data_IF_325178443237
#
_entry.id   IF_325178443237
#
_cell.length_a   1.000
_cell.length_b   1.000
_cell.length_c   1.000
_cell.angle_alpha   90.00
_cell.angle_beta   90.00
_cell.angle_gamma   90.00
#
_symmetry.space_group_name_H-M   'P 1'
#
loop_
_entity.id
_entity.type
_entity.pdbx_description
1 polymer ?
#
# COMPACT_ATOMS: atom_id res chain seq x y z
N UNK A 1 -40.40 7.58 73.77
CA UNK A 1 -41.21 6.78 72.77
C UNK A 1 -40.31 6.73 71.42
N UNK A 2 -40.54 5.38 70.97
CA UNK A 2 -39.71 4.71 69.53
C UNK A 2 -40.79 5.63 68.46
N UNK A 3 -39.55 4.96 67.17
CA UNK A 3 -39.54 5.70 65.93
C UNK A 3 -40.69 5.30 64.64
N UNK A 4 -40.72 6.27 63.76
CA UNK A 4 -41.03 5.59 62.27
C UNK A 4 -40.46 6.17 61.63
N UNK A 5 -39.49 5.12 61.02
CA UNK A 5 -38.42 5.23 59.39
C UNK A 5 -39.34 6.30 58.18
N UNK A 6 -38.53 6.43 57.47
CA UNK A 6 -38.31 6.07 55.99
C UNK A 6 -37.31 7.00 54.97
N UNK A 7 -36.08 6.64 54.43
CA UNK A 7 -35.62 7.01 53.24
C UNK A 7 -34.99 8.30 52.41
N UNK A 8 -33.67 8.57 52.64
CA UNK A 8 -33.32 9.67 51.33
C UNK A 8 -32.44 9.59 50.63
N UNK A 9 -33.26 9.63 49.62
CA UNK A 9 -33.07 9.13 47.70
C UNK A 9 -32.09 10.91 47.59
N UNK A 10 -31.20 10.63 47.18
CA UNK A 10 -30.45 11.12 46.55
C UNK A 10 -30.34 11.30 45.34
N UNK A 11 -31.09 12.26 44.14
CA UNK A 11 -30.99 12.27 42.82
C UNK A 11 -31.78 13.84 42.29
N UNK A 12 -31.26 14.90 42.73
CA UNK A 12 -31.71 15.98 42.46
C UNK A 12 -30.03 16.84 41.82
N UNK A 13 -29.22 16.73 41.26
CA UNK A 13 -28.33 16.77 40.55
C UNK A 13 -28.10 16.56 39.18
N UNK A 14 -29.50 16.54 38.41
CA UNK A 14 -28.65 15.97 36.82
C UNK A 14 -29.99 16.50 36.27
N UNK A 15 -30.70 17.86 36.18
CA UNK A 15 -31.99 18.56 35.73
C UNK A 15 -32.00 20.00 34.74
N UNK A 16 -30.22 19.75 34.79
CA UNK A 16 -30.08 21.34 34.56
C UNK A 16 -29.71 21.34 32.86
N UNK A 17 -29.79 20.54 31.92
CA UNK A 17 -28.45 20.55 30.55
C UNK A 17 -29.67 19.65 29.92
N UNK A 18 -31.36 19.97 29.47
CA UNK A 18 -32.29 18.95 28.11
C UNK A 18 -32.74 20.26 27.97
N UNK A 19 -32.46 21.47 26.95
CA UNK A 19 -33.13 22.39 26.64
C UNK A 19 -31.50 23.03 25.43
N UNK A 20 -31.78 22.54 24.27
CA UNK A 20 -31.61 23.13 23.13
C UNK A 20 -32.05 22.33 21.63
N UNK A 21 -32.65 22.92 20.94
CA UNK A 21 -32.69 22.64 19.85
C UNK A 21 -32.97 21.25 18.80
N UNK A 22 -34.42 21.48 18.64
CA UNK A 22 -35.03 20.55 17.39
C UNK A 22 -34.71 21.06 16.13
N UNK A 23 -33.18 20.87 15.35
CA UNK A 23 -33.54 20.89 13.93
C UNK A 23 -34.63 19.83 13.62
N UNK A 24 -35.35 20.31 12.17
CA UNK A 24 -35.90 19.75 11.58
C UNK A 24 -35.08 18.77 10.84
N UNK A 25 -35.37 17.62 11.10
CA UNK A 25 -34.52 16.34 10.17
C UNK A 25 -35.54 16.01 8.72
N UNK A 26 -34.94 16.86 7.71
CA UNK A 26 -35.66 16.04 6.58
C UNK A 26 -35.25 14.53 6.24
N UNK A 27 -36.04 14.06 5.83
CA UNK A 27 -36.07 12.48 5.39
C UNK A 27 -34.63 11.98 4.82
N UNK A 28 -33.64 11.98 4.78
CA UNK A 28 -32.58 11.19 4.27
C UNK A 28 -32.91 9.90 3.76
N UNK A 29 -33.14 10.21 2.29
CA UNK A 29 -33.48 9.00 1.21
C UNK A 29 -32.42 7.90 1.90
N UNK A 30 -32.42 6.90 2.63
CA UNK A 30 -31.59 5.74 2.72
C UNK A 30 -31.15 5.23 1.26
N UNK A 31 -30.35 5.72 0.60
CA UNK A 31 -29.81 5.10 -0.68
C UNK A 31 -29.37 3.95 0.03
N UNK A 32 -29.22 2.77 -0.54
CA UNK A 32 -28.95 1.18 -0.05
C UNK A 32 -27.36 1.42 0.23
N UNK A 33 -27.11 0.67 0.88
CA UNK A 33 -25.90 0.23 1.26
C UNK A 33 -24.77 -0.13 -0.13
N UNK A 34 -24.59 -0.83 -0.56
CA UNK A 34 -24.31 -0.63 -2.16
C UNK A 34 -24.15 0.65 -2.92
N UNK A 35 -24.62 1.82 -2.34
CA UNK A 35 -24.70 3.12 -2.87
C UNK A 35 -23.89 3.85 -2.21
N UNK A 36 -23.33 3.61 -1.33
CA UNK A 36 -22.23 4.69 -0.11
C UNK A 36 -21.30 4.68 -0.82
N UNK A 37 -20.87 5.35 -1.48
CA UNK A 37 -19.35 6.05 -2.59
C UNK A 37 -18.57 6.73 -1.49
N UNK A 38 -17.16 6.60 -1.32
CA UNK A 38 -16.07 7.32 -0.49
C UNK A 38 -16.65 8.85 -0.87
N UNK A 39 -17.21 9.29 0.39
CA UNK A 39 -16.99 10.87 0.50
C UNK A 39 -15.67 11.18 0.76
N UNK A 40 -14.60 12.21 0.44
CA UNK A 40 -13.66 12.88 0.77
C UNK A 40 -14.22 13.93 1.63
N UNK A 41 -13.11 13.90 2.53
CA UNK A 41 -13.52 15.39 3.54
C UNK A 41 -11.62 15.45 3.99
N UNK A 42 -11.78 17.04 4.47
CA UNK A 42 -10.80 17.43 4.66
C UNK A 42 -10.18 17.46 6.00
N UNK A 43 -9.45 16.33 5.76
CA UNK A 43 -8.78 15.64 7.20
C UNK A 43 -7.42 15.50 7.03
N UNK A 44 -6.40 15.79 8.55
CA UNK A 44 -4.86 15.45 8.61
C UNK A 44 -4.88 14.58 8.60
N UNK A 45 -3.32 14.03 8.15
CA UNK A 45 -3.19 12.92 8.70
C UNK A 45 -3.19 11.85 10.48
N UNK A 46 -3.10 11.21 10.58
CA UNK A 46 -3.83 10.67 12.56
C UNK A 46 -2.37 10.88 12.76
N UNK A 47 -0.88 10.58 12.22
CA UNK A 47 0.32 10.80 12.77
C UNK A 47 0.55 12.12 12.76
N UNK A 48 0.53 13.51 12.05
CA UNK A 48 0.56 14.50 12.48
C UNK A 48 -0.36 14.95 13.43
N UNK A 49 -1.30 15.04 13.97
CA UNK A 49 -1.92 14.77 15.17
C UNK A 49 -1.71 14.05 16.44
N UNK A 50 -0.95 13.18 15.98
CA UNK A 50 -0.78 11.97 17.38
C UNK A 50 0.71 12.48 17.66
N UNK A 51 1.28 13.00 16.72
CA UNK A 51 2.73 13.70 17.10
C UNK A 51 2.43 15.78 17.78
N UNK A 52 1.27 15.79 18.06
CA UNK A 52 1.25 17.32 19.10
C UNK A 52 1.55 16.53 20.55
N UNK A 53 0.69 15.78 20.55
CA UNK A 53 0.45 14.59 21.57
C UNK A 53 1.91 14.56 22.05
N UNK A 54 2.19 14.94 23.76
CA UNK A 54 4.15 14.84 23.78
C UNK A 54 4.12 13.32 24.07
N UNK A 55 3.45 12.44 24.34
CA UNK A 55 4.01 11.27 24.72
C UNK A 55 4.24 10.70 23.33
N UNK A 56 3.70 10.41 22.48
CA UNK A 56 4.02 10.13 21.29
C UNK A 56 5.34 11.11 20.27
N UNK A 57 5.28 12.13 20.17
CA UNK A 57 6.56 13.02 20.17
C UNK A 57 8.00 12.67 20.79
N UNK A 58 7.99 11.80 21.84
CA UNK A 58 8.70 11.47 22.75
C UNK A 58 9.25 9.79 22.01
N UNK A 59 7.92 9.03 21.78
CA UNK A 59 8.34 7.81 21.27
C UNK A 59 9.15 8.19 19.62
N UNK A 60 8.40 9.57 18.78
CA UNK A 60 9.37 9.72 17.35
C UNK A 60 10.97 10.45 17.93
N UNK A 61 10.92 10.88 18.76
CA UNK A 61 12.34 11.55 19.23
C UNK A 61 13.37 10.34 19.61
N UNK A 62 12.80 9.07 20.50
CA UNK A 62 13.50 7.79 20.42
C UNK A 62 14.46 7.42 19.25
N UNK A 63 13.35 7.44 18.28
CA UNK A 63 13.29 6.96 16.82
C UNK A 63 14.59 7.59 16.27
N UNK A 64 15.05 8.89 16.26
CA UNK A 64 15.55 10.15 15.69
C UNK A 64 17.16 10.07 16.89
N UNK A 65 17.12 9.23 18.12
CA UNK A 65 17.94 9.51 18.71
C UNK A 65 18.85 8.17 18.09
N UNK A 66 17.90 6.91 18.20
CA UNK A 66 18.62 5.65 17.77
C UNK A 66 19.04 5.49 16.16
N UNK A 67 18.54 6.66 15.78
CA UNK A 67 19.00 7.16 14.57
C UNK A 67 20.34 7.74 14.11
N UNK A 68 20.40 8.93 15.58
CA UNK A 68 21.57 9.57 15.33
C UNK A 68 23.21 8.32 16.37
N UNK A 69 22.90 7.29 16.93
CA UNK A 69 23.34 6.51 17.43
C UNK A 69 24.05 5.49 16.12
N UNK A 70 22.95 4.80 15.52
CA UNK A 70 23.43 4.12 14.53
C UNK A 70 24.04 5.16 13.44
N UNK A 71 24.12 6.74 13.39
CA UNK A 71 25.32 7.35 12.30
C UNK A 71 26.56 7.61 13.18
N UNK A 72 26.94 7.60 14.68
CA UNK A 72 27.76 7.47 15.22
C UNK A 72 28.41 6.26 14.99
N UNK A 73 27.46 5.28 15.26
CA UNK A 73 28.47 3.70 15.03
C UNK A 73 28.99 3.75 13.81
N UNK A 74 28.29 4.10 12.65
CA UNK A 74 29.28 3.87 11.36
C UNK A 74 30.48 4.60 10.88
N UNK A 75 30.23 5.88 11.71
CA UNK A 75 31.44 6.73 11.60
C UNK A 75 33.05 6.34 12.55
N UNK A 76 31.77 6.09 13.78
CA UNK A 76 33.35 5.64 14.15
C UNK A 76 33.91 4.37 13.83
N UNK A 77 33.04 3.63 13.48
CA UNK A 77 33.75 1.61 12.85
C UNK A 77 34.46 2.27 11.81
N UNK A 78 33.83 3.38 10.63
CA UNK A 78 34.91 3.67 9.51
C UNK A 78 36.20 4.13 9.66
N UNK A 79 36.07 5.32 11.12
CA UNK A 79 37.26 5.82 11.38
C UNK A 79 38.45 5.07 11.94
N UNK A 80 37.61 3.90 12.71
CA UNK A 80 38.82 2.82 13.45
C UNK A 80 39.29 1.81 12.50
N UNK A 81 37.88 1.88 11.07
CA UNK A 81 39.08 0.73 10.37
C UNK A 81 39.74 1.18 8.87
N UNK A 82 39.49 2.52 8.72
CA UNK A 82 40.14 2.94 7.64
C UNK A 82 40.85 3.89 8.03
N UNK A 83 40.80 4.75 8.97
CA UNK A 83 41.58 5.99 9.46
C UNK A 83 41.12 7.53 8.69
N UNK A 84 39.40 7.01 7.78
CA UNK A 84 39.00 8.35 7.37
C UNK A 84 36.95 7.77 7.78
N UNK A 85 36.54 9.52 7.48
CA UNK A 85 35.20 9.26 7.79
C UNK A 85 34.39 9.25 6.58
N UNK A 86 33.75 8.44 5.76
CA UNK A 86 33.45 8.18 5.09
C UNK A 86 32.15 7.28 5.17
N UNK A 87 30.94 8.21 5.03
CA UNK A 87 29.68 7.12 4.93
C UNK A 87 29.54 6.77 3.86
N UNK A 88 29.33 5.28 4.01
CA UNK A 88 29.30 4.17 3.42
C UNK A 88 27.52 4.51 2.50
N UNK A 89 27.35 4.52 1.38
CA UNK A 89 26.43 4.41 0.59
C UNK A 89 25.97 2.87 -0.21
N UNK A 90 26.70 2.15 -0.30
CA UNK A 90 26.79 0.65 -1.14
C UNK A 90 25.57 0.23 -1.16
N UNK A 91 24.99 0.15 -0.20
CA UNK A 91 23.34 -0.81 0.24
C UNK A 91 22.48 0.17 -0.80
N UNK A 92 22.46 1.39 -0.67
CA UNK A 92 21.19 2.25 -1.78
C UNK A 92 21.84 2.45 -3.13
N UNK A 93 23.64 2.61 -3.08
CA UNK A 93 23.82 2.27 -4.75
C UNK A 93 23.08 1.00 -5.34
N UNK A 94 23.30 0.22 -4.59
CA UNK A 94 23.36 -1.50 -5.17
C UNK A 94 21.70 -1.73 -4.93
N UNK A 95 20.86 -1.26 -4.02
CA UNK A 95 19.23 -1.18 -4.44
C UNK A 95 18.92 -0.08 -5.47
N UNK A 96 18.96 1.03 -5.95
CA UNK A 96 18.87 1.62 -6.73
C UNK A 96 19.68 1.55 -8.04
N UNK A 97 19.90 0.07 -7.93
CA UNK A 97 20.73 0.14 -9.46
C UNK A 97 20.20 0.42 -10.49
N UNK A 98 20.52 1.44 -11.57
CA UNK A 98 20.59 1.76 -12.90
C UNK A 98 18.92 2.64 -12.58
N UNK A 99 18.54 3.24 -11.27
CA UNK A 99 17.61 4.21 -11.61
C UNK A 99 17.05 5.12 -12.43
N UNK A 100 18.46 5.52 -12.99
CA UNK A 100 18.40 6.44 -14.23
C UNK A 100 17.44 5.83 -15.31
N UNK A 101 17.89 4.41 -15.62
CA UNK A 101 16.76 3.80 -16.60
C UNK A 101 15.58 3.75 -16.64
N UNK A 102 15.09 3.62 -15.30
CA UNK A 102 13.90 3.43 -14.33
C UNK A 102 12.78 4.37 -15.24
N UNK A 103 13.48 5.35 -15.36
CA UNK A 103 12.48 6.98 -15.97
C UNK A 103 12.23 6.29 -17.48
N UNK A 104 12.36 6.24 -18.16
CA UNK A 104 11.64 5.62 -19.67
C UNK A 104 10.38 4.59 -19.45
N UNK A 105 10.48 3.24 -19.05
CA UNK A 105 9.74 2.69 -19.10
C UNK A 105 8.34 3.71 -17.99
N UNK A 106 9.29 4.15 -16.99
CA UNK A 106 7.46 4.93 -15.97
C UNK A 106 7.09 5.89 -17.04
N UNK A 107 7.98 6.73 -17.94
CA UNK A 107 7.40 7.74 -18.59
C UNK A 107 6.33 7.34 -19.97
N UNK A 108 6.74 6.22 -20.48
CA UNK A 108 5.62 5.58 -21.49
C UNK A 108 4.45 4.88 -20.63
N UNK A 109 4.97 4.08 -19.40
CA UNK A 109 3.87 3.75 -18.77
C UNK A 109 2.77 4.86 -18.53
N UNK A 110 3.12 5.76 -18.20
CA UNK A 110 2.45 7.23 -17.62
C UNK A 110 1.63 8.40 -18.98
N UNK A 111 2.65 8.13 -19.75
CA UNK A 111 2.10 8.93 -21.04
C UNK A 111 0.62 7.84 -21.98
N UNK A 112 0.87 6.36 -21.30
CA UNK A 112 -0.48 5.39 -22.16
C UNK A 112 -1.40 5.64 -21.01
N UNK A 113 -1.15 6.21 -19.58
CA UNK A 113 -2.01 5.95 -18.58
C UNK A 113 -2.92 7.65 -18.73
N UNK A 114 -1.77 8.18 -19.36
CA UNK A 114 -2.47 10.19 -19.26
C UNK A 114 -3.46 9.72 -20.74
N UNK A 115 -2.81 9.29 -22.07
CA UNK A 115 -3.54 9.54 -22.81
C UNK A 115 -4.29 8.83 -23.56
N UNK A 116 -3.98 7.41 -23.28
CA UNK A 116 -4.93 6.53 -23.86
C UNK A 116 -6.16 5.92 -23.67
N UNK A 117 -6.66 5.89 -22.33
CA UNK A 117 -7.81 5.39 -21.62
C UNK A 117 -8.98 7.30 -21.76
N UNK A 118 -8.34 8.40 -22.02
CA UNK A 118 -8.58 9.49 -21.99
C UNK A 118 -9.18 9.70 -23.65
N UNK A 119 -8.75 9.56 -24.02
CA UNK A 119 -8.98 9.39 -25.73
C UNK A 119 -9.97 8.31 -26.27
N UNK A 120 -9.80 7.46 -25.61
CA UNK A 120 -10.60 6.03 -26.09
C UNK A 120 -11.86 6.89 -25.40
N UNK A 121 -12.25 6.90 -24.34
CA UNK A 121 -13.25 7.43 -23.85
C UNK A 121 -14.49 8.81 -24.20
N UNK A 122 -13.24 9.72 -24.77
CA UNK A 122 -13.51 10.99 -25.50
C UNK A 122 -14.07 9.95 -26.97
N UNK A 123 -13.26 9.48 -27.79
CA UNK A 123 -14.04 8.81 -29.10
C UNK A 123 -15.48 8.49 -28.89
N UNK A 124 -15.29 7.62 -28.14
CA UNK A 124 -16.20 6.50 -27.42
C UNK A 124 -17.39 7.20 -27.40
N UNK A 125 -17.56 8.38 -26.59
CA UNK A 125 -18.64 9.48 -26.37
C UNK A 125 -19.44 10.09 -27.47
N UNK A 126 -18.33 10.27 -28.47
CA UNK A 126 -18.68 11.11 -29.37
C UNK A 126 -19.56 9.61 -30.63
N UNK A 127 -19.13 8.96 -30.22
CA UNK A 127 -19.64 7.54 -31.61
C UNK A 127 -20.82 7.57 -30.91
N UNK A 128 -20.72 7.14 -29.52
CA UNK A 128 -22.23 7.15 -28.57
C UNK A 128 -23.54 8.14 -28.86
N UNK A 129 -22.89 9.30 -29.51
CA UNK A 129 -24.27 10.30 -30.01
C UNK A 129 -24.28 10.09 -31.47
N UNK A 130 -23.76 9.57 -32.24
CA UNK A 130 -23.99 9.63 -33.37
C UNK A 130 -24.47 8.23 -34.14
N UNK A 131 -24.06 7.35 -33.43
CA UNK A 131 -23.93 5.61 -33.54
C UNK A 131 -25.52 5.17 -33.12
N UNK A 132 -26.59 4.34 -33.52
CA UNK A 132 -27.71 3.99 -32.58
C UNK A 132 -27.12 2.62 -31.99
N UNK A 133 -26.33 2.06 -32.05
CA UNK A 133 -25.00 0.71 -31.45
C UNK A 133 -24.63 0.73 -30.61
N UNK A 134 -24.91 1.33 -29.44
CA UNK A 134 -24.02 1.36 -28.05
C UNK A 134 -23.38 0.25 -27.41
N UNK A 135 -24.08 -1.07 -27.52
CA UNK A 135 -23.13 -2.12 -26.84
C UNK A 135 -21.87 -2.50 -27.71
N UNK A 136 -22.07 -2.82 -29.19
CA UNK A 136 -20.73 -2.86 -29.61
C UNK A 136 -19.47 -2.18 -29.86
N UNK A 137 -20.27 -0.68 -29.91
CA UNK A 137 -19.29 0.37 -29.58
C UNK A 137 -18.48 0.30 -28.34
N UNK A 138 -19.14 0.10 -27.33
CA UNK A 138 -18.67 -0.25 -25.94
C UNK A 138 -17.71 -1.40 -25.36
N UNK A 139 -18.15 -2.47 -26.40
CA UNK A 139 -17.53 -3.79 -26.18
C UNK A 139 -16.41 -3.53 -27.68
N UNK A 140 -16.09 -2.75 -28.19
CA UNK A 140 -14.92 -2.51 -29.26
C UNK A 140 -13.73 -1.66 -28.40
N UNK A 141 -14.42 -0.85 -27.74
CA UNK A 141 -13.60 0.18 -26.81
C UNK A 141 -12.83 -0.74 -25.69
N UNK A 142 -13.89 -1.35 -25.11
CA UNK A 142 -13.50 -2.24 -23.94
C UNK A 142 -12.16 -3.13 -24.26
N UNK A 143 -12.68 -3.96 -25.55
CA UNK A 143 -11.63 -4.47 -26.25
C UNK A 143 -9.64 -3.89 -26.33
N UNK A 144 -10.20 -3.02 -27.03
CA UNK A 144 -8.85 -1.95 -27.75
C UNK A 144 -8.31 -1.74 -26.29
N UNK A 145 -8.97 -1.07 -25.20
CA UNK A 145 -8.22 -0.85 -23.80
C UNK A 145 -7.44 -2.33 -22.58
N UNK A 146 -8.34 -2.93 -23.14
CA UNK A 146 -7.87 -4.49 -22.59
C UNK A 146 -6.64 -4.68 -23.00
N UNK A 147 -6.46 -4.78 -24.89
CA UNK A 147 -5.41 -5.04 -25.22
C UNK A 147 -4.16 -3.84 -25.02
N UNK A 148 -4.44 -2.88 -25.04
CA UNK A 148 -3.31 -1.46 -24.77
C UNK A 148 -3.11 -1.60 -23.45
N UNK A 149 -3.92 -2.14 -22.05
CA UNK A 149 -3.59 -2.73 -20.60
C UNK A 149 -2.80 -3.76 -20.61
N UNK A 150 -2.79 -4.56 -21.09
CA UNK A 150 -2.25 -6.17 -21.26
C UNK A 150 -0.56 -5.67 -22.24
N UNK A 151 -0.59 -5.04 -22.86
CA UNK A 151 0.78 -4.47 -23.83
C UNK A 151 1.51 -3.55 -23.02
N UNK A 152 1.01 -2.69 -22.75
CA UNK A 152 1.85 -1.54 -22.16
C UNK A 152 1.71 -1.77 -20.61
N UNK A 153 1.02 -1.60 -20.10
CA UNK A 153 0.78 -1.52 -18.81
C UNK A 153 1.31 -3.05 -18.08
N UNK A 154 1.22 -4.28 -19.02
CA UNK A 154 1.11 -5.89 -18.23
C UNK A 154 2.58 -6.20 -19.04
N UNK A 155 2.80 -6.29 -19.97
CA UNK A 155 4.08 -6.76 -20.84
C UNK A 155 4.88 -5.89 -20.90
N UNK A 156 4.99 -5.02 -21.04
CA UNK A 156 6.32 -4.11 -21.11
C UNK A 156 6.67 -4.09 -20.00
N UNK A 157 6.79 -3.57 -18.92
CA UNK A 157 7.62 -3.57 -17.31
C UNK A 157 7.84 -4.39 -17.47
N UNK A 158 7.30 -5.60 -17.54
CA UNK A 158 7.64 -7.19 -16.97
C UNK A 158 9.13 -7.25 -18.13
N UNK A 159 8.47 -7.19 -19.47
CA UNK A 159 10.09 -7.58 -20.48
C UNK A 159 10.85 -6.56 -19.85
N UNK A 160 11.30 -4.98 -19.67
CA UNK A 160 11.87 -4.44 -19.08
C UNK A 160 12.98 -4.90 -18.21
N UNK A 161 12.05 -5.36 -16.83
CA UNK A 161 12.36 -5.68 -16.06
C UNK A 161 13.17 -6.97 -15.85
N UNK A 162 12.60 -8.22 -16.94
CA UNK A 162 13.31 -9.06 -17.19
C UNK A 162 14.72 -8.84 -18.29
N UNK A 163 14.59 -7.87 -18.69
CA UNK A 163 15.87 -7.84 -19.72
C UNK A 163 17.30 -7.04 -19.30
N UNK A 164 16.73 -6.20 -18.29
CA UNK A 164 17.67 -5.33 -18.26
C UNK A 164 17.97 -5.67 -16.47
N UNK A 165 19.02 -5.81 -15.99
CA UNK A 165 19.53 -5.96 -14.53
C UNK A 165 19.46 -4.64 -13.93
N UNK A 166 18.03 -4.88 -13.44
CA UNK A 166 17.94 -3.33 -12.19
C UNK A 166 18.27 -3.93 -10.96
N UNK A 167 18.45 -2.99 -9.81
CA UNK A 167 18.45 -3.29 -8.40
C UNK A 167 17.29 -3.47 -8.13
N UNK A 168 17.12 -4.18 -6.65
CA UNK A 168 15.82 -4.56 -6.13
C UNK A 168 14.62 -3.33 -5.95
N UNK A 169 15.38 -2.57 -5.82
CA UNK A 169 14.43 -1.29 -5.08
C UNK A 169 13.85 -0.09 -6.55
N UNK A 170 14.99 -0.28 -7.76
CA UNK A 170 14.22 -0.19 -8.94
C UNK A 170 13.17 -0.61 -9.78
N UNK A 171 13.24 -1.95 -9.43
CA UNK A 171 12.42 -2.96 -9.68
C UNK A 171 11.29 -2.86 -8.88
N UNK A 172 11.20 -2.45 -7.72
CA UNK A 172 9.97 -2.27 -6.82
C UNK A 172 8.92 -1.54 -7.20
N UNK A 173 10.36 -0.30 -7.73
CA UNK A 173 9.33 1.24 -8.28
C UNK A 173 8.95 1.13 -9.91
N UNK A 174 9.41 0.49 -10.44
CA UNK A 174 8.50 0.42 -11.98
C UNK A 174 7.36 -0.48 -11.15
N UNK A 175 7.30 -1.69 -10.63
CA UNK A 175 6.12 -2.21 -10.26
C UNK A 175 5.17 -2.03 -9.84
N UNK A 176 5.24 -1.40 -8.32
CA UNK A 176 4.21 -0.09 -7.77
C UNK A 176 3.89 0.86 -8.62
N UNK A 177 4.50 1.17 -9.73
CA UNK A 177 3.96 2.60 -10.55
C UNK A 177 2.80 1.77 -11.91
N UNK A 178 3.33 0.79 -12.47
CA UNK A 178 3.00 -0.08 -12.94
C UNK A 178 1.57 -0.57 -12.04
N UNK A 179 1.32 -0.96 -11.08
CA UNK A 179 -0.02 -1.34 -10.63
C UNK A 179 -0.43 -0.39 -9.85
N UNK A 180 0.16 0.81 -9.91
CA UNK A 180 -1.12 2.42 -9.36
C UNK A 180 -1.75 2.76 -10.90
N UNK A 181 -0.88 2.61 -11.72
CA UNK A 181 -1.46 3.23 -13.05
C UNK A 181 -2.23 2.34 -13.30
N UNK A 182 -2.43 0.83 -13.46
CA UNK A 182 -3.32 -0.26 -13.38
C UNK A 182 -5.00 0.08 -13.05
N UNK A 183 -4.60 0.24 -11.57
CA UNK A 183 -5.32 0.44 -10.56
C UNK A 183 -6.53 1.92 -10.71
N UNK A 184 -5.70 3.44 -11.25
CA UNK A 184 -6.15 4.77 -11.70
C UNK A 184 -6.59 4.65 -12.62
N UNK A 185 -6.05 4.00 -13.74
CA UNK A 185 -7.05 3.80 -15.02
C UNK A 185 -8.27 2.99 -14.77
N UNK A 186 -8.30 2.00 -14.15
CA UNK A 186 -9.26 1.30 -14.17
C UNK A 186 -10.52 2.43 -13.60
N UNK A 187 -10.18 2.96 -12.15
CA UNK A 187 -10.61 3.87 -11.03
C UNK A 187 -11.68 4.61 -11.87
N UNK A 188 -10.70 5.24 -12.72
CA UNK A 188 -11.30 6.60 -13.45
C UNK A 188 -12.43 6.38 -15.05
N UNK A 189 -12.06 4.90 -15.55
CA UNK A 189 -13.03 4.28 -16.68
C UNK A 189 -14.33 3.98 -15.63
N UNK A 190 -14.02 3.39 -14.57
CA UNK A 190 -14.96 2.77 -13.92
C UNK A 190 -16.16 3.60 -13.04
N UNK A 191 -15.50 4.95 -12.71
CA UNK A 191 -16.60 6.06 -12.18
C UNK A 191 -16.94 6.90 -13.57
N UNK A 192 -16.58 7.36 -14.40
CA UNK A 192 -16.53 8.29 -15.44
C UNK A 192 -18.25 7.26 -16.68
N UNK A 193 -17.73 5.69 -16.86
CA UNK A 193 -18.79 5.09 -17.92
C UNK A 193 -20.38 5.24 -17.36
N UNK A 194 -20.52 4.36 -16.19
CA UNK A 194 -21.74 4.20 -15.65
C UNK A 194 -22.87 5.85 -15.88
N UNK A 195 -22.09 7.17 -15.44
CA UNK A 195 -23.20 7.88 -15.71
C UNK A 195 -23.27 8.62 -17.06
N UNK A 196 -22.41 8.27 -17.71
CA UNK A 196 -22.56 8.37 -19.24
C UNK A 196 -23.61 7.77 -19.82
N UNK A 197 -23.72 6.33 -19.49
CA UNK A 197 -25.05 5.46 -20.09
C UNK A 197 -25.92 5.81 -19.12
N UNK A 198 -25.95 6.09 -18.18
CA UNK A 198 -27.58 6.49 -17.43
C UNK A 198 -27.65 8.02 -18.23
N UNK A 199 -26.85 8.93 -18.31
CA UNK A 199 -27.42 10.15 -19.42
C UNK A 199 -28.21 9.98 -20.46
N UNK A 200 -26.91 8.73 -21.33
CA UNK A 200 -27.52 8.37 -22.67
C UNK A 200 -29.16 8.10 -22.32
N UNK A 201 -29.43 6.92 -21.58
CA UNK A 201 -30.68 6.04 -21.12
C UNK A 201 -31.91 7.22 -20.93
N UNK A 202 -31.59 8.26 -20.22
CA UNK A 202 -32.41 9.26 -19.84
C UNK A 202 -33.04 10.32 -20.83
N UNK A 203 -31.75 10.27 -22.21
CA UNK A 203 -32.13 11.51 -23.20
C UNK A 203 -31.46 13.00 -22.73
N UNK A 204 -30.14 12.71 -21.35
CA UNK A 204 -29.76 13.59 -21.03
C UNK A 204 -28.57 14.09 -21.76
N UNK A 205 -27.68 15.17 -21.19
CA UNK A 205 -26.76 15.73 -21.48
C UNK A 205 -25.34 14.82 -21.34
N UNK A 206 -24.28 14.37 -21.70
CA UNK A 206 -23.46 13.38 -21.60
C UNK A 206 -22.02 14.48 -21.23
N UNK A 207 -21.87 14.75 -19.98
CA UNK A 207 -21.13 15.24 -19.36
C UNK A 207 -19.92 14.06 -19.59
N UNK A 208 -18.60 15.27 -20.43
CA UNK A 208 -17.04 14.24 -19.99
C UNK A 208 -16.04 15.19 -19.17
N UNK A 209 -15.41 13.93 -18.35
CA UNK A 209 -14.76 14.85 -17.53
C UNK A 209 -13.39 15.67 -18.28
N UNK A 210 -12.91 16.88 -17.54
CA UNK A 210 -12.04 17.75 -18.20
C UNK A 210 -11.00 16.53 -18.14
N UNK A 211 -10.04 17.11 -18.42
CA UNK A 211 -8.64 16.46 -18.76
C UNK A 211 -7.60 16.97 -17.93
N UNK A 212 -7.92 18.41 -17.16
CA UNK A 212 -6.93 19.03 -16.34
C UNK A 212 -7.51 18.18 -14.74
N UNK A 213 -8.68 17.95 -14.59
CA UNK A 213 -8.68 16.61 -13.25
C UNK A 213 -8.53 15.30 -13.59
N UNK A 214 -8.49 14.88 -14.56
CA UNK A 214 -7.53 13.77 -14.90
C UNK A 214 -6.29 13.47 -14.43
N UNK A 215 -6.06 14.27 -15.11
CA UNK A 215 -4.14 14.71 -14.84
C UNK A 215 -3.88 14.68 -13.16
N UNK A 216 -5.05 15.82 -12.69
CA UNK A 216 -4.89 16.12 -10.93
C UNK A 216 -4.74 14.73 -10.73
N UNK A 217 -6.10 13.93 -10.82
CA UNK A 217 -6.06 12.61 -10.02
C UNK A 217 -5.11 11.63 -10.49
N UNK A 218 -4.00 11.53 -11.32
CA UNK A 218 -3.19 10.61 -11.63
C UNK A 218 -2.18 10.91 -10.54
N UNK A 219 -1.60 12.00 -9.81
CA UNK A 219 -0.81 12.48 -9.25
C UNK A 219 -1.08 12.48 -7.88
N UNK A 220 -2.65 12.40 -7.63
CA UNK A 220 -3.13 12.45 -6.14
C UNK A 220 -2.84 11.05 -5.10
N UNK A 221 -2.63 11.33 -3.72
CA UNK A 221 -2.54 10.16 -3.07
C UNK A 221 -3.57 9.37 -3.02
N UNK A 222 -4.57 9.05 -3.71
CA UNK A 222 -5.92 8.45 -3.72
C UNK A 222 -5.90 7.52 -5.36
N UNK A 223 -6.35 6.24 -4.79
CA UNK A 223 -6.67 5.24 -6.38
C UNK A 223 -8.24 5.35 -6.71
N UNK A 224 -9.28 6.51 -5.72
CA UNK A 224 -10.48 6.52 -6.14
C UNK A 224 -10.33 7.90 -7.07
N UNK A 225 -11.12 7.50 -8.45
CA UNK A 225 -11.44 9.08 -8.89
C UNK A 225 -12.76 9.43 -8.52
N UNK A 226 -12.61 10.69 -8.20
CA UNK A 226 -13.45 11.80 -8.45
C UNK A 226 -13.76 12.83 -8.93
N UNK A 227 -14.49 13.66 -9.50
CA UNK A 227 -14.45 14.97 -10.12
C UNK A 227 -13.87 16.01 -9.42
N UNK A 228 -14.32 16.17 -8.20
CA UNK A 228 -14.29 17.03 -7.26
C UNK A 228 -13.56 16.54 -5.89
N UNK A 229 -12.25 16.75 -5.52
CA UNK A 229 -11.77 17.08 -4.95
C UNK A 229 -11.78 17.33 -3.18
N UNK A 230 -11.93 17.88 -2.17
CA UNK A 230 -11.70 19.01 -0.89
C UNK A 230 -9.89 19.23 -1.16
N UNK A 231 -9.46 20.60 -1.02
CA UNK A 231 -8.64 21.17 -1.56
C UNK A 231 -8.00 22.12 -0.56
N UNK A 232 -6.71 22.15 0.18
CA UNK A 232 -6.34 22.72 0.77
C UNK A 232 -5.98 24.63 -0.09
N UNK A 233 -6.60 25.40 0.66
CA UNK A 233 -6.06 26.64 0.46
C UNK A 233 -4.17 27.34 -0.49
N UNK A 234 -3.58 26.58 0.17
CA UNK A 234 -2.22 27.00 -0.17
C UNK A 234 -1.52 26.26 -0.35
N UNK A 235 -0.12 25.44 -0.32
CA UNK A 235 0.86 25.06 -0.25
C UNK A 235 1.54 25.25 0.59
N UNK A 236 2.22 25.00 1.40
CA UNK A 236 3.01 24.59 2.23
C UNK A 236 4.42 24.64 2.63
N UNK A 237 4.93 24.99 1.73
CA UNK A 237 6.30 24.49 1.26
C UNK A 237 7.62 23.60 2.03
N UNK A 238 7.20 24.16 3.21
CA UNK A 238 8.18 24.10 4.72
C UNK A 238 7.43 22.31 4.76
N UNK A 239 6.66 22.33 4.64
CA UNK A 239 6.18 21.61 5.56
C UNK A 239 6.32 20.10 4.40
N UNK A 240 6.35 20.62 3.21
CA UNK A 240 6.72 19.60 1.58
C UNK A 240 8.43 19.01 2.44
N UNK A 241 9.17 20.20 1.95
CA UNK A 241 10.70 20.09 2.35
C UNK A 241 10.99 19.17 3.18
N UNK A 242 10.12 19.44 4.28
CA UNK A 242 10.45 18.58 5.85
C UNK A 242 9.88 16.70 5.63
N UNK A 243 8.99 16.86 4.74
CA UNK A 243 8.75 15.50 4.85
C UNK A 243 9.76 14.44 3.46
N UNK A 244 10.04 15.43 2.73
CA UNK A 244 11.05 14.94 1.62
C UNK A 244 12.41 14.64 2.29
N UNK A 245 12.81 15.54 3.32
CA UNK A 245 14.04 15.31 4.06
C UNK A 245 13.39 14.19 4.93
N UNK A 246 12.91 14.17 5.83
CA UNK A 246 12.27 12.67 6.37
C UNK A 246 12.50 11.36 5.43
N UNK A 247 11.91 11.51 4.57
CA UNK A 247 11.47 10.13 3.42
C UNK A 247 12.98 10.10 3.59
N UNK A 248 14.04 10.62 2.43
CA UNK A 248 15.52 10.80 2.29
C UNK A 248 16.47 10.25 3.66
N UNK A 249 16.16 10.76 4.86
CA UNK A 249 16.57 10.57 6.08
C UNK A 249 16.43 9.37 6.18
N UNK A 250 15.04 8.52 6.33
CA UNK A 250 14.71 7.13 6.67
C UNK A 250 14.95 6.23 5.36
N UNK A 251 15.21 6.23 4.16
CA UNK A 251 16.00 5.65 3.39
C UNK A 251 17.09 5.29 3.52
N UNK A 252 18.26 6.66 4.18
CA UNK A 252 19.36 6.51 4.74
C UNK A 252 19.44 5.42 5.81
N UNK A 253 18.42 5.47 6.99
CA UNK A 253 18.33 4.70 8.19
C UNK A 253 18.15 3.30 7.90
N UNK A 254 17.32 3.15 6.53
CA UNK A 254 17.06 1.47 6.29
C UNK A 254 18.28 0.63 5.86
N UNK A 255 19.07 1.95 5.24
CA UNK A 255 20.04 1.45 4.64
C UNK A 255 21.26 0.95 5.94
N UNK A 256 21.81 1.82 6.75
CA UNK A 256 22.20 1.28 7.55
C UNK A 256 21.74 0.36 8.83
N UNK A 257 20.86 -0.23 8.94
CA UNK A 257 19.79 -1.40 9.52
C UNK A 257 20.16 -2.41 8.63
N UNK A 258 19.72 -2.42 7.73
CA UNK A 258 20.08 -3.66 6.38
C UNK A 258 21.54 -4.12 7.01
N UNK A 259 22.79 -3.01 6.92
CA UNK A 259 23.89 -3.24 6.51
C UNK A 259 24.27 -3.81 7.88
N UNK A 260 24.02 -3.21 9.14
CA UNK A 260 24.11 -3.74 11.00
C UNK A 260 23.71 -5.15 11.00
N UNK A 261 22.14 -5.17 10.41
CA UNK A 261 21.20 -6.02 11.30
C UNK A 261 21.14 -7.49 10.27
N UNK A 262 20.69 -7.30 9.03
CA UNK A 262 20.24 -8.37 8.06
C UNK A 262 21.56 -9.03 7.19
N UNK A 263 22.61 -8.13 7.04
CA UNK A 263 23.99 -8.67 6.16
C UNK A 263 24.25 -9.27 7.22
N UNK A 264 25.07 -9.62 8.33
CA UNK A 264 25.40 -10.23 9.35
C UNK A 264 25.05 -11.38 9.60
N UNK A 265 23.60 -11.50 10.18
CA UNK A 265 22.50 -12.69 10.31
C UNK A 265 23.01 -13.77 8.73
N UNK A 266 22.68 -13.23 7.68
CA UNK A 266 22.92 -14.07 6.70
C UNK A 266 23.48 -14.22 5.95
N UNK A 267 24.80 -13.62 5.83
CA UNK A 267 26.06 -13.81 5.03
C UNK A 267 26.46 -14.74 5.41
N UNK A 268 26.88 -15.28 6.72
CA UNK A 268 28.18 -16.25 7.26
C UNK A 268 26.95 -17.82 6.80
N UNK A 269 25.49 -18.35 6.85
CA UNK A 269 25.06 -19.22 6.58
C UNK A 269 25.23 -20.16 6.00
N UNK A 270 25.66 -19.92 4.59
CA UNK A 270 25.88 -20.71 3.74
C UNK A 270 27.16 -22.08 4.13
N UNK A 271 27.98 -21.73 5.25
CA UNK A 271 28.96 -22.77 5.56
C UNK A 271 28.37 -23.78 5.86
N UNK A 272 26.90 -23.94 6.38
CA UNK A 272 26.12 -24.91 7.13
C UNK A 272 25.06 -25.42 6.47
N UNK A 273 24.70 -26.89 6.71
CA UNK A 273 23.46 -27.28 6.41
C UNK A 273 22.12 -26.60 7.04
N UNK A 274 20.67 -26.06 6.41
CA UNK A 274 19.85 -24.93 6.96
C UNK A 274 19.42 -26.60 8.23
N UNK A 275 19.69 -26.69 9.16
CA UNK A 275 19.09 -27.05 10.23
C UNK A 275 17.73 -26.50 11.16
N UNK A 276 16.68 -27.29 11.55
CA UNK A 276 15.80 -27.10 11.68
C UNK A 276 16.05 -26.01 12.88
N UNK A 277 17.28 -26.38 14.19
CA UNK A 277 17.49 -25.23 15.19
C UNK A 277 18.01 -24.43 14.59
N UNK A 278 18.89 -24.43 13.91
CA UNK A 278 19.71 -22.95 13.01
C UNK A 278 18.09 -22.02 12.38
N UNK A 279 17.01 -22.88 11.21
CA UNK A 279 16.29 -22.11 11.42
C UNK A 279 15.50 -21.43 12.15
N UNK A 280 14.79 -21.83 13.19
CA UNK A 280 14.30 -21.48 14.19
C UNK A 280 14.90 -20.09 14.88
N UNK A 281 16.08 -20.11 15.23
CA UNK A 281 16.81 -19.43 15.43
C UNK A 281 17.17 -18.12 14.65
N UNK A 282 17.21 -18.36 13.25
CA UNK A 282 16.84 -17.20 12.70
C UNK A 282 16.08 -16.18 12.41
N UNK A 283 14.68 -17.21 12.46
CA UNK A 283 13.35 -16.33 12.64
C UNK A 283 13.27 -15.61 13.54
N UNK A 284 14.02 -16.03 14.87
CA UNK A 284 13.84 -14.96 16.29
C UNK A 284 14.29 -13.99 16.30
N UNK A 285 15.75 -14.46 15.58
CA UNK A 285 17.13 -12.89 15.60
C UNK A 285 16.55 -12.31 15.02
N UNK A 286 15.71 -12.28 13.78
CA UNK A 286 15.56 -11.36 12.59
C UNK A 286 14.21 -10.67 12.98
N UNK A 287 13.61 -11.41 13.73
CA UNK A 287 12.05 -10.88 14.60
C UNK A 287 12.46 -9.22 14.28
N UNK A 288 13.25 -8.85 15.44
CA UNK A 288 13.09 -7.46 15.44
C UNK A 288 13.31 -6.27 14.36
N UNK A 289 14.46 -6.94 13.83
CA UNK A 289 14.85 -6.35 12.74
C UNK A 289 13.96 -6.23 11.49
N UNK A 290 13.66 -7.46 11.65
CA UNK A 290 12.20 -7.10 10.45
C UNK A 290 11.24 -6.58 10.82
N UNK A 291 10.47 -6.39 11.94
CA UNK A 291 9.51 -5.26 13.11
C UNK A 291 9.99 -3.70 12.01
N UNK A 292 11.05 -3.43 12.70
CA UNK A 292 12.00 -1.98 12.27
C UNK A 292 12.21 -1.45 11.29
N UNK A 293 12.30 -2.39 10.55
CA UNK A 293 12.22 -2.22 9.05
C UNK A 293 10.88 -2.25 8.29
N UNK A 294 10.22 -2.87 8.78
CA UNK A 294 8.48 -2.91 8.13
C UNK A 294 8.06 -1.43 8.95
N UNK A 295 8.24 -0.81 10.53
CA UNK A 295 7.71 0.19 10.74
C UNK A 295 8.40 1.52 9.97
N UNK A 296 9.52 1.31 9.77
CA UNK A 296 10.54 2.38 9.20
C UNK A 296 9.79 2.46 7.76
N UNK A 297 9.89 1.31 7.05
CA UNK A 297 9.20 1.44 5.37
C UNK A 297 7.68 2.06 5.53
N UNK A 298 6.68 1.85 6.33
CA UNK A 298 5.37 1.97 6.36
C UNK A 298 5.26 3.69 7.04
N UNK A 299 6.26 4.10 7.93
CA UNK A 299 6.42 5.66 8.29
C UNK A 299 7.17 6.60 7.03
N UNK A 300 7.98 5.51 6.20
CA UNK A 300 8.83 6.26 4.89
C UNK A 300 7.28 7.32 3.68
N UNK A 301 7.27 5.18 3.59
CA UNK A 301 5.82 5.51 2.54
C UNK A 301 4.37 6.31 2.71
N UNK A 302 3.98 5.60 3.75
CA UNK A 302 2.30 6.33 3.95
C UNK A 302 2.56 7.73 4.80
N UNK A 303 3.29 7.66 5.37
CA UNK A 303 3.49 9.12 6.08
C UNK A 303 4.30 10.40 5.66
N UNK A 304 5.48 9.83 5.30
CA UNK A 304 6.27 11.22 4.79
C UNK A 304 6.33 11.85 3.11
N UNK A 305 5.97 10.22 2.14
CA UNK A 305 5.64 10.06 0.78
C UNK A 305 4.33 10.74 0.82
N UNK A 306 3.49 10.20 1.08
CA UNK A 306 1.94 10.57 0.52
C UNK A 306 1.61 12.21 0.80
N UNK A 307 1.82 12.57 2.20
CA UNK A 307 1.80 13.81 2.65
C UNK A 307 2.33 14.96 1.97
N UNK A 308 3.50 14.15 1.66
CA UNK A 308 4.30 15.19 0.91
C UNK A 308 3.72 15.50 -0.34
N UNK A 309 3.10 14.58 -1.58
CA UNK A 309 2.36 14.64 -2.43
C UNK A 309 1.12 15.28 -2.17
N UNK A 310 0.16 15.06 -1.05
CA UNK A 310 -0.78 15.39 -0.65
C UNK A 310 -0.56 17.15 -0.81
N UNK A 311 0.26 17.58 -0.08
CA UNK A 311 0.49 18.92 0.30
C UNK A 311 1.26 19.66 -0.70
N UNK A 312 1.35 19.21 -1.91
CA UNK A 312 1.97 19.61 -3.47
C UNK A 312 0.82 19.65 -4.33
N UNK A 313 -0.06 18.81 -4.26
CA UNK A 313 -1.22 18.81 -5.06
C UNK A 313 -2.22 19.32 -4.67
N UNK A 314 -1.95 20.17 -3.21
CA UNK A 314 -3.51 20.83 -2.38
C UNK A 314 -4.48 19.64 -2.10
N UNK A 315 -3.97 18.46 -1.92
CA UNK A 315 -4.69 17.78 -1.70
C UNK A 315 -5.28 17.59 -0.20
N UNK A 316 -6.66 17.37 0.75
CA UNK A 316 -7.27 18.28 1.73
C UNK A 316 -7.24 16.31 2.26
N UNK A 317 -8.01 15.32 1.94
CA UNK A 317 -8.25 13.98 2.45
C UNK A 317 -7.00 13.67 3.13
N UNK A 318 -6.32 13.59 3.96
CA UNK A 318 -4.91 12.85 4.41
C UNK A 318 -5.00 11.69 5.02
N UNK A 319 -6.37 11.33 5.26
CA UNK A 319 -6.51 9.46 5.51
C UNK A 319 -5.83 8.50 5.07
N UNK A 320 -5.01 8.35 4.54
CA UNK A 320 -4.07 7.47 4.09
C UNK A 320 -4.19 6.02 4.86
N UNK A 321 -4.41 6.14 5.96
CA UNK A 321 -3.78 5.03 7.30
C UNK A 321 -4.74 5.74 8.22
N UNK A 322 -5.35 4.59 9.23
CA UNK A 322 -6.21 4.84 10.33
C UNK A 322 -5.09 4.10 11.63
N UNK A 323 -5.57 3.83 13.23
CA UNK A 323 -5.32 3.56 14.43
C UNK A 323 -5.03 2.21 14.15
N UNK A 324 -4.14 1.31 13.46
CA UNK A 324 -4.14 -0.02 13.17
C UNK A 324 -2.55 -0.59 13.80
N UNK A 325 -2.58 -0.03 14.53
CA UNK A 325 -1.51 -0.34 15.73
C UNK A 325 -2.66 -1.10 17.13
N UNK A 326 -4.11 -0.07 17.19
CA UNK A 326 -5.07 -0.79 17.69
C UNK A 326 -5.94 -1.72 17.81
N UNK A 327 -5.52 -2.12 16.39
CA UNK A 327 -7.23 -3.25 16.33
C UNK A 327 -6.78 -4.56 16.63
N UNK A 328 -7.70 -5.22 17.00
CA UNK A 328 -8.40 -6.49 18.17
C UNK A 328 -8.39 -6.97 17.42
N UNK A 329 -8.54 -7.47 15.62
CA UNK A 329 -9.01 -8.20 14.65
C UNK A 329 -8.23 -8.00 13.70
N UNK A 330 -7.85 -9.20 12.40
CA UNK A 330 -7.10 -9.09 11.40
C UNK A 330 -7.59 -7.94 10.57
N UNK A 331 -9.12 -8.48 10.29
CA UNK A 331 -9.88 -7.06 9.70
C UNK A 331 -10.21 -5.85 10.17
N UNK A 332 -9.71 -5.16 11.40
CA UNK A 332 -9.76 -4.30 11.63
C UNK A 332 -8.26 -4.02 11.13
N UNK A 333 -7.14 -4.99 11.02
CA UNK A 333 -6.02 -4.39 10.96
C UNK A 333 -5.97 -3.72 9.20
N UNK A 334 -5.88 -4.64 8.56
CA UNK A 334 -6.21 -4.73 6.83
C UNK A 334 -6.98 -3.35 6.76
N UNK A 335 -7.77 -2.93 6.88
CA UNK A 335 -9.08 -2.10 6.43
C UNK A 335 -8.12 -0.63 7.32
N UNK A 336 -7.10 -0.59 7.98
CA UNK A 336 -6.66 0.42 8.78
C UNK A 336 -5.41 0.85 8.29
N UNK A 337 -4.39 -0.22 7.99
CA UNK A 337 -3.47 -0.24 7.66
C UNK A 337 -2.74 0.43 6.49
N UNK A 338 -3.28 0.55 4.94
CA UNK A 338 -3.42 1.00 3.99
C UNK A 338 -5.03 1.34 3.38
N UNK A 339 -5.30 3.12 3.82
CA UNK A 339 -6.70 3.10 3.49
C UNK A 339 -7.37 3.08 2.30
N UNK A 340 -5.62 3.56 0.90
CA UNK A 340 -5.67 3.85 -0.11
C UNK A 340 -5.99 2.65 -1.12
N UNK A 341 -5.31 1.40 -0.92
CA UNK A 341 -5.85 0.40 -1.56
C UNK A 341 -6.69 -0.26 -0.91
N UNK A 342 -6.93 -0.21 0.52
CA UNK A 342 -8.48 -0.90 0.70
C UNK A 342 -9.77 -0.76 0.05
N UNK A 343 -9.80 0.76 -0.29
CA UNK A 343 -11.12 1.51 -0.26
C UNK A 343 -11.29 1.38 -2.14
N UNK A 344 -9.85 1.41 -3.32
CA UNK A 344 -10.11 0.97 -4.11
C UNK A 344 -10.33 -0.85 -4.01
N UNK A 345 -9.99 -1.76 -3.47
CA UNK A 345 -10.13 -3.35 -3.50
C UNK A 345 -12.03 -3.40 -3.32
N UNK A 346 -11.92 -2.92 -2.07
CA UNK A 346 -13.71 -2.23 -1.32
C UNK A 346 -14.58 -2.38 -2.26
N UNK A 347 -14.20 -1.18 -3.02
CA UNK A 347 -15.25 -0.22 -4.11
C UNK A 347 -15.46 -1.04 -5.79
N UNK A 348 -14.25 -1.70 -6.01
CA UNK A 348 -14.14 -1.94 -7.43
C UNK A 348 -13.89 -3.61 -7.85
N UNK A 349 -13.78 -4.58 -6.29
CA UNK A 349 -13.49 -5.72 -6.59
C UNK A 349 -14.82 -6.45 -5.84
N UNK A 350 -14.63 -5.98 -4.02
CA UNK A 350 -15.60 -6.67 -3.49
C UNK A 350 -16.84 -6.57 -3.66
N UNK A 351 -16.95 -4.87 -3.87
CA UNK A 351 -18.45 -4.68 -3.92
C UNK A 351 -19.46 -5.36 -5.55
N UNK A 352 -17.92 -5.00 -6.76
CA UNK A 352 -18.50 -5.20 -8.19
C UNK A 352 -18.93 -6.67 -8.17
N UNK A 353 -18.08 -7.40 -7.79
CA UNK A 353 -18.23 -8.98 -7.40
C UNK A 353 -19.37 -9.36 -6.66
N UNK A 354 -19.49 -8.45 -5.61
CA UNK A 354 -21.46 -8.77 -4.75
C UNK A 354 -22.06 -8.40 -5.61
N UNK A 355 -22.22 -7.28 -6.67
CA UNK A 355 -23.20 -6.66 -7.49
C UNK A 355 -23.44 -8.02 -8.29
N UNK A 356 -22.26 -8.62 -9.13
CA UNK A 356 -22.56 -9.36 -10.22
C UNK A 356 -22.96 -10.98 -9.55
N UNK A 357 -22.57 -11.34 -8.26
CA UNK A 357 -23.23 -12.20 -7.98
C UNK A 357 -24.42 -12.33 -7.01
N UNK A 358 -25.19 -11.04 -7.72
CA UNK A 358 -25.91 -10.84 -6.48
C UNK A 358 -26.46 -10.81 -5.07
N UNK A 359 -25.40 -10.78 -4.26
CA UNK A 359 -25.28 -11.16 -3.06
C UNK A 359 -25.24 -12.20 -2.21
N UNK A 360 -25.32 -13.31 -3.13
CA UNK A 360 -25.17 -14.88 -2.60
C UNK A 360 -24.09 -15.63 -2.27
N UNK A 361 -22.83 -14.61 -2.52
CA UNK A 361 -20.97 -15.13 -2.51
C UNK A 361 -20.28 -14.72 -1.90
N UNK A 362 -21.23 -13.81 -0.54
CA UNK A 362 -20.29 -12.58 0.07
C UNK A 362 -18.65 -13.73 0.42
N UNK A 363 -19.00 -14.87 1.27
CA UNK A 363 -17.22 -15.51 1.20
C UNK A 363 -16.50 -15.44 -0.09
N UNK A 364 -17.24 -15.53 -1.10
CA UNK A 364 -16.85 -16.16 -2.27
C UNK A 364 -15.88 -14.55 -2.79
N UNK A 365 -16.79 -13.43 -2.66
CA UNK A 365 -15.96 -12.26 -3.07
C UNK A 365 -15.25 -11.65 -1.80
N UNK A 366 -15.17 -11.71 -0.72
CA UNK A 366 -14.06 -11.90 0.29
C UNK A 366 -12.45 -12.27 -0.46
N UNK A 367 -13.20 -13.73 -0.26
CA UNK A 367 -11.83 -14.60 -0.97
C UNK A 367 -11.14 -14.11 -1.97
N UNK A 368 -12.05 -14.13 -3.20
CA UNK A 368 -11.30 -12.98 -4.42
C UNK A 368 -10.89 -11.88 -4.29
N UNK A 369 -11.47 -11.12 -3.50
CA UNK A 369 -10.74 -9.84 -3.25
C UNK A 369 -9.32 -10.09 -2.48
N UNK A 370 -8.69 -11.02 -1.44
CA UNK A 370 -7.70 -11.05 -1.05
C UNK A 370 -7.25 -12.23 -1.95
N UNK A 371 -7.60 -12.80 -2.61
CA UNK A 371 -6.29 -13.32 -3.58
C UNK A 371 -6.14 -12.97 -4.86
N UNK A 372 -6.61 -11.61 -5.02
CA UNK A 372 -6.51 -10.57 -6.37
C UNK A 372 -5.15 -9.65 -5.56
N UNK A 373 -5.68 -9.67 -3.74
CA UNK A 373 -4.37 -8.52 -3.31
C UNK A 373 -3.40 -9.49 -2.93
N UNK A 374 -3.66 -10.66 -2.32
CA UNK A 374 -2.27 -11.64 -2.26
C UNK A 374 -1.29 -11.61 -3.40
N UNK A 375 -1.81 -12.24 -4.58
CA UNK A 375 -1.33 -11.86 -6.33
C UNK A 375 -0.83 -10.89 -6.53
N UNK A 376 -0.86 -9.35 -6.40
CA UNK A 376 -0.15 -8.79 -6.49
C UNK A 376 0.98 -7.94 -5.87
N UNK A 377 0.78 -8.24 -4.31
CA UNK A 377 1.45 -8.43 -3.52
C UNK A 377 3.54 -9.90 -3.97
N UNK A 378 2.36 -10.97 -3.99
CA UNK A 378 3.60 -11.94 -4.65
C UNK A 378 4.19 -11.17 -5.71
N UNK A 379 3.27 -11.13 -7.20
CA UNK A 379 3.74 -10.41 -7.90
C UNK A 379 4.99 -9.22 -7.94
N UNK A 380 4.66 -8.14 -6.53
CA UNK A 380 5.68 -7.17 -6.75
C UNK A 380 7.19 -8.22 -5.68
N UNK A 381 6.71 -8.59 -5.34
CA UNK A 381 8.28 -9.61 -4.79
C UNK A 381 8.82 -9.81 -5.56
N UNK A 382 8.35 -10.83 -6.37
CA UNK A 382 8.40 -11.38 -7.38
C UNK A 382 9.81 -10.76 -8.87
N UNK A 383 8.80 -9.57 -8.84
CA UNK A 383 9.55 -8.61 -9.85
C UNK A 383 10.64 -7.79 -9.14
N UNK A 384 10.70 -7.73 -8.04
CA UNK A 384 11.73 -7.06 -7.11
C UNK A 384 13.28 -7.66 -7.12
N UNK A 385 12.62 -8.91 -6.77
CA UNK A 385 13.73 -10.13 -6.32
C UNK A 385 14.11 -10.98 -7.62
N UNK A 386 13.80 -10.87 -8.49
CA UNK A 386 13.94 -11.39 -9.68
C UNK A 386 13.80 -13.38 -9.80
N UNK A 387 12.75 -13.95 -8.81
CA UNK A 387 12.84 -14.96 -8.59
C UNK A 387 11.65 -15.12 -7.77
N UNK A 388 10.95 -16.30 -7.72
CA UNK A 388 9.59 -16.53 -7.53
C UNK A 388 9.39 -17.62 -6.41
N UNK A 389 9.16 -16.74 -5.10
CA UNK A 389 8.72 -17.63 -3.44
C UNK A 389 8.03 -17.20 -2.90
N UNK A 390 6.28 -18.30 -3.34
CA UNK A 390 5.40 -17.83 -3.14
C UNK A 390 4.96 -17.77 -1.34
N UNK A 391 5.97 -17.27 -0.12
CA UNK A 391 5.65 -17.34 0.78
C UNK A 391 4.37 -16.24 1.11
N UNK A 392 4.61 -15.16 0.47
CA UNK A 392 4.31 -14.32 1.16
C UNK A 392 2.11 -14.50 0.75
N UNK A 393 1.80 -14.84 -0.41
CA UNK A 393 0.81 -15.35 -0.64
C UNK A 393 0.38 -16.38 -0.09
N UNK A 394 0.73 -17.45 0.33
CA UNK A 394 0.48 -18.29 1.58
C UNK A 394 0.45 -18.04 2.63
N UNK A 395 1.40 -17.08 3.41
CA UNK A 395 0.91 -16.37 4.25
C UNK A 395 0.03 -15.50 4.72
N UNK A 396 -0.68 -15.34 3.13
CA UNK A 396 -2.28 -14.38 3.57
C UNK A 396 -3.13 -15.22 3.14
N UNK A 397 -3.21 -16.62 2.55
CA UNK A 397 -4.37 -17.84 2.89
C UNK A 397 -4.26 -17.90 4.21
N UNK A 398 -2.92 -17.98 5.48
CA UNK A 398 -3.33 -18.33 6.45
C UNK A 398 -3.89 -17.41 6.74
N UNK A 399 -3.63 -15.94 6.91
CA UNK A 399 -4.54 -14.92 7.29
C UNK A 399 -5.77 -14.92 7.16
N UNK A 400 -6.16 -15.28 5.90
CA UNK A 400 -7.60 -15.25 5.90
C UNK A 400 -8.60 -16.56 6.60
N UNK A 401 -7.94 -17.42 6.59
CA UNK A 401 -8.03 -18.92 7.26
C UNK A 401 -8.71 -18.79 8.57
N UNK A 402 -7.58 -17.89 8.95
CA UNK A 402 -7.88 -17.77 10.78
C UNK A 402 -8.95 -16.55 10.85
N UNK A 403 -9.29 -15.61 9.88
CA UNK A 403 -10.55 -14.84 10.08
C UNK A 403 -12.04 -16.34 9.53
N UNK A 404 -11.62 -16.52 8.72
CA UNK A 404 -13.00 -17.03 8.30
C UNK A 404 -13.24 -18.39 9.66
N UNK A 405 -12.21 -18.66 9.84
CA UNK A 405 -12.42 -19.32 11.11
C UNK A 405 -12.71 -19.09 12.62
N UNK A 406 -12.86 -17.83 12.68
CA UNK A 406 -13.35 -16.74 13.84
C UNK A 406 -12.45 -17.31 15.29
N UNK A 407 -10.81 -17.72 14.46
CA UNK A 407 -10.18 -17.55 15.70
C UNK A 407 -10.07 -16.26 16.92
N UNK A 408 -10.21 -16.40 17.61
CA UNK A 408 -9.76 -15.29 18.83
C UNK A 408 -8.98 -14.76 18.78
N UNK A 409 -9.28 -13.21 18.66
CA UNK A 409 -7.79 -12.08 18.29
C UNK A 409 -7.67 -11.27 19.20
N UNK A 410 -6.94 -11.05 19.93
CA UNK A 410 -6.78 -9.92 21.19
C UNK A 410 -5.49 -9.26 20.31
N UNK A 411 -5.76 -7.91 20.48
CA UNK A 411 -4.27 -6.84 20.08
C UNK A 411 -2.90 -7.56 20.38
N UNK A 412 -2.65 -8.21 21.42
CA UNK A 412 -1.44 -9.09 21.20
C UNK A 412 -1.22 -10.43 20.53
N UNK A 413 -2.40 -10.83 20.59
CA UNK A 413 -2.45 -12.32 19.27
C UNK A 413 -2.12 -11.85 18.10
N UNK A 414 -2.75 -10.64 17.50
CA UNK A 414 -2.56 -9.90 16.59
C UNK A 414 -1.01 -9.61 15.84
N UNK A 415 -0.62 -8.45 17.10
CA UNK A 415 1.02 -8.94 17.40
C UNK A 415 2.24 -9.71 17.05
N UNK A 416 1.98 -11.23 17.44
CA UNK A 416 2.55 -12.05 17.43
C UNK A 416 2.29 -12.45 16.16
N UNK A 417 1.07 -12.83 15.58
CA UNK A 417 1.03 -12.99 14.30
C UNK A 417 1.76 -12.06 12.85
N UNK A 418 1.33 -10.80 13.40
CA UNK A 418 2.54 -9.96 12.52
C UNK A 418 3.76 -9.95 12.77
N UNK A 419 4.76 -10.49 14.03
CA UNK A 419 5.99 -10.07 13.81
C UNK A 419 6.38 -11.24 13.73
N UNK A 420 5.46 -12.77 14.36
CA UNK A 420 6.33 -13.84 13.46
C UNK A 420 5.68 -13.73 11.96
N UNK A 421 5.16 -13.43 10.99
CA UNK A 421 4.86 -13.59 9.81
C UNK A 421 5.92 -12.77 8.77
N UNK A 422 6.24 -11.06 9.53
CA UNK A 422 7.24 -10.55 9.20
C UNK A 422 8.80 -11.12 9.59
N UNK A 423 8.86 -11.64 10.33
CA UNK A 423 10.04 -12.40 10.86
C UNK A 423 10.53 -13.69 9.67
N UNK A 424 9.26 -14.71 9.67
CA UNK A 424 9.20 -15.80 8.60
C UNK A 424 9.62 -14.86 7.17
N UNK A 425 9.05 -13.95 6.78
CA UNK A 425 8.87 -13.26 5.22
C UNK A 425 10.28 -12.78 5.15
N UNK A 426 10.39 -12.27 6.30
CA UNK A 426 12.00 -11.72 5.97
C UNK A 426 13.47 -12.77 5.80
N UNK A 427 12.91 -13.48 6.76
CA UNK A 427 14.86 -14.71 6.68
C UNK A 427 14.07 -15.52 5.43
N UNK A 428 13.11 -15.84 5.05
CA UNK A 428 13.08 -17.16 3.44
C UNK A 428 13.11 -15.85 2.89
N UNK A 429 13.05 -15.15 2.82
CA UNK A 429 13.21 -14.22 1.55
C UNK A 429 14.74 -13.73 1.44
N UNK A 430 15.00 -13.46 2.23
CA UNK A 430 16.71 -13.33 2.86
C UNK A 430 17.74 -14.52 2.40
N UNK A 431 17.22 -15.58 2.76
CA UNK A 431 17.83 -16.92 2.90
C UNK A 431 17.72 -17.25 1.38
N UNK A 432 16.79 -16.99 0.69
CA UNK A 432 16.97 -17.39 -0.47
C UNK A 432 17.64 -16.56 -1.33
N UNK A 433 17.29 -15.16 -1.34
CA UNK A 433 18.47 -14.39 -1.78
C UNK A 433 20.01 -14.67 -1.95
N UNK A 434 20.23 -14.92 -0.57
CA UNK A 434 21.89 -15.03 -0.72
C UNK A 434 22.03 -16.41 -1.31
N UNK A 435 21.21 -17.57 -0.93
CA UNK A 435 21.41 -18.93 -1.23
C UNK A 435 21.60 -18.95 -2.70
N UNK A 436 21.36 -17.86 -3.73
CA UNK A 436 20.90 -17.33 -5.50
C UNK A 436 22.52 -16.92 -5.78
N UNK A 437 23.18 -16.07 -4.83
CA UNK A 437 24.51 -15.36 -4.92
C UNK A 437 25.18 -16.12 -4.84
N UNK A 438 25.10 -17.22 -3.99
CA UNK A 438 26.72 -18.45 -3.62
C UNK A 438 26.41 -19.67 -4.67
N UNK A 439 25.54 -19.78 -4.87
CA UNK A 439 25.17 -20.78 -5.29
C UNK A 439 24.38 -20.25 -7.29
N UNK A 440 25.40 -19.58 -8.07
CA UNK A 440 24.92 -18.83 -9.31
C UNK A 440 24.57 -20.11 -10.36
N UNK A 441 23.44 -19.91 -11.31
CA UNK A 441 23.27 -21.38 -12.01
C UNK A 441 24.30 -20.58 -13.85
N UNK A 442 24.64 -21.73 -14.23
CA UNK A 442 25.14 -21.40 -15.25
C UNK A 442 23.75 -20.96 -16.85
N UNK A 443 22.92 -21.35 -16.40
CA UNK A 443 21.77 -21.23 -17.62
C UNK A 443 20.56 -20.83 -17.06
N UNK A 444 19.74 -19.14 -17.23
CA UNK A 444 18.71 -18.64 -16.45
C UNK A 444 17.69 -19.53 -17.50
N UNK A 445 16.66 -20.77 -16.95
CA UNK A 445 15.53 -21.19 -17.83
C UNK A 445 14.40 -20.84 -16.63
N UNK A 446 13.32 -20.67 -16.99
CA UNK A 446 12.29 -20.77 -16.28
C UNK A 446 12.17 -21.52 -15.01
N UNK A 447 12.64 -22.94 -14.98
CA UNK A 447 12.34 -23.71 -13.59
C UNK A 447 13.60 -23.08 -12.45
N UNK A 448 14.37 -22.25 -13.07
CA UNK A 448 15.63 -21.80 -11.71
C UNK A 448 15.43 -21.05 -11.53
N UNK A 449 14.22 -20.13 -11.79
CA UNK A 449 13.83 -18.80 -10.98
C UNK A 449 12.42 -19.70 -10.39
N UNK A 450 11.56 -20.72 -10.76
CA UNK A 450 10.87 -20.91 -9.75
C UNK A 450 11.12 -22.06 -8.67
N UNK A 451 12.10 -22.70 -9.49
CA UNK A 451 12.63 -24.20 -7.46
C UNK A 451 13.35 -23.18 -6.64
N UNK A 452 12.60 -23.28 -5.57
CA UNK A 452 13.98 -22.51 -4.52
C UNK A 452 14.99 -22.89 -4.15
N UNK A 453 16.45 -22.13 -3.81
CA UNK A 453 17.33 -22.90 -3.73
C UNK A 453 17.86 -23.33 -2.23
N UNK A 454 17.67 -22.06 -1.73
CA UNK A 454 17.35 -22.34 0.22
C UNK A 454 17.72 -23.66 1.19
N UNK A 455 16.82 -24.53 0.15
CA UNK A 455 17.25 -26.08 0.78
C UNK A 455 18.28 -26.70 -0.16
N UNK A 456 18.80 -26.48 -1.15
CA UNK A 456 20.00 -27.29 -1.91
C UNK A 456 21.01 -26.27 -2.39
N UNK A 457 21.23 -25.29 -1.56
CA UNK A 457 22.55 -25.05 -1.83
C UNK A 457 23.32 -25.00 -0.62
N UNK A 458 24.29 -26.29 -0.85
CA UNK A 458 25.14 -26.84 0.37
C UNK A 458 26.45 -27.01 -0.85
N UNK A 459 27.66 -25.62 -0.45
CA UNK A 459 29.02 -25.93 -0.69
C UNK A 459 29.71 -25.95 0.49
#
# INVERSE_FOLDING_TARGET
>A
MEPREMGTNESTSQRTLQGQAKEKHEPREKRPLWMKQKVFIEQRSLLDELLEVQHFRTIYNIFVAVFCIFVLRAVLVDFIDTGRVALDFEVIVFAFGRLHMTLLPWLVMFLYTLLVPYQVLHIWVNLLKTLQLPALLTIIATVVLLIGHATVLAFYPVYTLMSQPFGPASCCIITLEQLRFLMKSYSFLRETVPPILQSRSNDGEMHLPQFSTYLYFLFCPTLIYRENYPRTPCVRWRYVIENFAKFLMCLFYGSMLFKCFTIPIFSNMNKQPLTFRSFVLIVFSATLAALYLAILIWYTFFHCWLNAFAEMMCFADRTFYKDWWNATSTSAYLRSWNVVVHDWLYCYIYHDLLWVFKLKAQSMAVLSTFIVSGAFHEYVFMMSFGFFYPLLFICWFIVIATEILGMPSTNILLWIRILFGLALLFSMQSLEWYARIHCPVQKNTFWTRVTPRTWSCYS
#
